data_IF_341010214998
#
_entry.id   IF_341010214998
#
_cell.length_a   1.000
_cell.length_b   1.000
_cell.length_c   1.000
_cell.angle_alpha   90.00
_cell.angle_beta   90.00
_cell.angle_gamma   90.00
#
_symmetry.space_group_name_H-M   'P 1'
#
loop_
_entity.id
_entity.type
_entity.pdbx_description
1 polymer ?
#
# COMPACT_ATOMS: atom_id res chain seq x y z
N UNK A 1 -21.27 6.02 -16.02
CA UNK A 1 -21.32 7.58 -15.36
C UNK A 1 -19.27 6.89 -15.62
N UNK A 2 -18.96 7.97 -15.89
CA UNK A 2 -16.95 6.98 -15.77
C UNK A 2 -16.56 8.16 -15.05
N UNK A 3 -16.16 7.69 -13.59
CA UNK A 3 -15.80 8.34 -12.60
C UNK A 3 -14.44 9.19 -12.69
N UNK A 4 -13.79 9.90 -12.91
CA UNK A 4 -12.25 10.62 -13.00
C UNK A 4 -11.52 9.69 -12.25
N UNK A 5 -10.84 8.93 -13.04
CA UNK A 5 -9.72 7.61 -12.34
C UNK A 5 -8.95 7.95 -11.08
N UNK A 6 -8.52 9.33 -11.39
CA UNK A 6 -7.05 9.68 -10.91
C UNK A 6 -6.98 10.63 -9.81
N UNK A 7 -8.04 11.20 -9.54
CA UNK A 7 -8.20 12.50 -8.27
C UNK A 7 -7.52 12.07 -7.15
N UNK A 8 -7.64 10.96 -6.22
CA UNK A 8 -7.91 10.44 -5.42
C UNK A 8 -6.56 9.54 -5.29
N UNK A 9 -5.52 9.11 -5.88
CA UNK A 9 -4.48 8.44 -6.11
C UNK A 9 -3.45 8.79 -5.08
N UNK A 10 -2.78 7.89 -4.21
CA UNK A 10 -1.60 8.81 -3.42
C UNK A 10 -0.41 7.45 -3.67
N UNK A 11 0.43 7.97 -3.85
CA UNK A 11 1.45 6.87 -4.13
C UNK A 11 2.43 7.22 -2.54
N UNK A 12 3.26 6.27 -1.95
CA UNK A 12 3.70 5.91 -1.10
C UNK A 12 4.54 5.38 -1.19
N UNK A 13 5.74 5.45 -0.27
CA UNK A 13 6.80 4.42 0.18
C UNK A 13 6.75 4.15 1.52
N UNK A 14 6.58 2.73 1.70
CA UNK A 14 6.54 2.38 2.89
C UNK A 14 7.29 0.79 3.28
N UNK A 15 8.17 1.34 4.43
CA UNK A 15 9.20 1.10 4.85
C UNK A 15 9.14 0.32 6.00
N UNK A 16 8.99 -1.04 6.29
CA UNK A 16 9.20 -1.41 7.75
C UNK A 16 10.34 -2.40 7.77
N UNK A 17 10.77 -3.19 8.79
CA UNK A 17 12.26 -3.78 9.69
C UNK A 17 12.78 -4.67 8.33
N UNK A 18 12.00 -5.22 7.09
CA UNK A 18 12.78 -6.52 6.37
C UNK A 18 12.26 -6.27 5.19
N UNK A 19 10.70 -5.04 5.34
CA UNK A 19 10.08 -4.98 3.77
C UNK A 19 10.11 -3.33 3.54
N UNK A 20 10.25 -3.35 2.04
CA UNK A 20 10.22 -1.86 1.28
C UNK A 20 9.17 -2.21 0.30
N UNK A 21 8.12 -1.29 0.41
CA UNK A 21 7.08 -1.63 -0.39
C UNK A 21 6.62 -0.24 -1.55
N UNK A 22 6.59 0.17 -2.35
CA UNK A 22 5.73 0.96 -3.62
C UNK A 22 4.06 0.67 -3.80
N UNK A 23 3.16 1.59 -3.08
CA UNK A 23 2.05 1.44 -3.00
C UNK A 23 1.46 2.41 -3.74
N UNK A 24 0.29 1.74 -4.62
CA UNK A 24 -0.55 3.23 -5.01
C UNK A 24 -1.67 3.15 -3.91
N UNK A 25 -2.60 4.00 -3.46
CA UNK A 25 -3.93 3.63 -2.76
C UNK A 25 -4.89 4.54 -3.11
N UNK A 26 -5.94 4.40 -3.34
CA UNK A 26 -7.09 5.53 -3.46
C UNK A 26 -7.38 6.13 -1.87
N UNK A 27 -7.66 7.15 -1.58
CA UNK A 27 -7.96 7.66 -0.45
C UNK A 27 -9.48 7.17 -0.52
N UNK A 28 -10.42 7.34 -0.61
CA UNK A 28 -11.71 7.36 -0.51
C UNK A 28 -11.85 5.59 -0.32
N UNK A 29 -11.84 4.74 -1.07
CA UNK A 29 -11.75 3.47 -1.03
C UNK A 29 -11.00 2.85 -0.09
N UNK A 30 -9.81 3.25 0.03
CA UNK A 30 -8.78 2.27 0.45
C UNK A 30 -8.34 0.84 -0.60
N UNK A 31 -8.90 0.79 -1.45
CA UNK A 31 -8.05 0.14 -2.97
C UNK A 31 -6.74 0.84 -2.89
N UNK A 32 -5.82 -0.61 -2.96
CA UNK A 32 -4.35 -0.15 -3.09
C UNK A 32 -4.20 -1.32 -4.19
N UNK A 33 -3.02 -0.74 -4.82
CA UNK A 33 -2.05 -1.90 -6.01
C UNK A 33 -0.59 -1.59 -5.37
N UNK A 34 0.18 -2.11 -5.70
CA UNK A 34 1.66 -2.85 -5.05
C UNK A 34 2.20 -2.61 -6.40
N UNK A 35 3.02 -1.35 -6.57
CA UNK A 35 4.28 -1.28 -7.39
C UNK A 35 5.07 -2.21 -7.73
N UNK A 36 5.83 -1.93 -6.20
CA UNK A 36 6.93 -2.92 -6.12
C UNK A 36 7.16 -3.07 -4.73
N UNK A 37 7.80 -4.82 -4.27
CA UNK A 37 8.17 -5.08 -3.10
C UNK A 37 9.47 -5.55 -2.46
N UNK A 38 10.04 -5.17 -1.84
CA UNK A 38 11.18 -6.00 -1.66
C UNK A 38 11.52 -7.56 -1.33
N UNK A 39 10.03 -8.25 -0.93
CA UNK A 39 9.61 -9.38 -0.59
C UNK A 39 8.82 -10.17 -1.44
N UNK A 40 8.56 -9.47 -3.07
CA UNK A 40 7.64 -10.22 -3.61
C UNK A 40 7.71 -11.67 -3.97
N UNK A 41 8.83 -12.45 -3.73
CA UNK A 41 9.18 -13.85 -4.13
C UNK A 41 9.11 -14.73 -2.62
N UNK A 42 8.86 -14.03 -1.51
CA UNK A 42 9.10 -14.43 -0.21
C UNK A 42 7.12 -14.52 0.25
N UNK A 43 6.66 -13.68 -0.28
CA UNK A 43 5.26 -13.56 -0.08
C UNK A 43 4.39 -14.61 -0.75
N UNK A 44 3.71 -15.54 -0.44
CA UNK A 44 2.83 -16.08 -0.92
C UNK A 44 2.00 -15.88 -2.38
N UNK A 45 2.40 -15.07 -3.06
CA UNK A 45 1.87 -13.69 -4.11
C UNK A 45 2.72 -14.27 -5.31
N UNK A 46 3.12 -15.26 -5.39
CA UNK A 46 3.29 -16.07 -6.94
C UNK A 46 2.38 -16.42 -7.55
N UNK A 47 1.32 -16.50 -7.13
CA UNK A 47 0.34 -17.12 -7.76
C UNK A 47 -1.06 -15.74 -7.35
N UNK A 48 -1.06 -15.56 -6.41
CA UNK A 48 -2.32 -14.65 -6.17
C UNK A 48 -2.58 -12.85 -6.92
N UNK A 49 -2.06 -12.04 -7.30
CA UNK A 49 -1.80 -11.15 -7.58
C UNK A 49 -2.18 -9.94 -6.62
N UNK A 50 -2.66 -10.10 -5.33
CA UNK A 50 -3.19 -9.70 -4.36
C UNK A 50 -2.06 -10.07 -3.20
N UNK A 51 -2.02 -8.92 -2.14
CA UNK A 51 -1.34 -9.05 -0.94
C UNK A 51 -2.03 -9.98 0.32
N UNK A 52 -1.17 -10.74 0.90
CA UNK A 52 -1.88 -11.29 2.26
C UNK A 52 -2.71 -10.27 2.98
N UNK A 53 -4.11 -10.49 3.52
CA UNK A 53 -4.97 -9.31 3.93
C UNK A 53 -4.00 -8.58 5.35
N UNK A 54 -3.38 -9.30 6.07
CA UNK A 54 -2.00 -8.62 6.98
C UNK A 54 -1.36 -8.47 6.89
N UNK A 55 -0.75 -7.90 5.63
CA UNK A 55 1.12 -7.64 4.90
C UNK A 55 1.26 -6.22 5.88
N UNK A 56 2.21 -5.97 6.44
CA UNK A 56 2.25 -5.21 7.48
C UNK A 56 2.59 -3.38 6.78
N UNK A 57 2.78 -3.94 5.07
CA UNK A 57 3.40 -2.45 4.73
C UNK A 57 1.95 -2.33 4.14
N UNK A 58 1.02 -2.84 4.00
CA UNK A 58 -0.43 -2.27 3.43
C UNK A 58 -1.01 -2.21 4.75
N UNK A 59 -1.20 -2.61 5.45
CA UNK A 59 -1.53 -1.95 6.55
C UNK A 59 -1.21 -0.90 7.22
N UNK A 60 -0.05 -0.61 7.63
CA UNK A 60 0.46 0.94 7.63
C UNK A 60 0.49 1.65 6.23
N UNK A 61 0.20 1.38 5.01
CA UNK A 61 -0.38 2.45 4.20
C UNK A 61 -1.73 2.70 4.16
N UNK A 62 -2.70 1.94 4.78
CA UNK A 62 -3.92 2.03 4.88
C UNK A 62 -4.51 2.98 6.24
N UNK A 63 -3.58 2.47 7.33
CA UNK A 63 -3.85 3.41 8.73
C UNK A 63 -3.04 4.66 8.48
N UNK A 64 -2.29 5.16 7.48
CA UNK A 64 -1.37 6.21 6.90
C UNK A 64 -2.38 6.92 6.22
N UNK A 65 -3.07 6.71 5.24
CA UNK A 65 -4.22 7.06 4.29
C UNK A 65 -5.68 7.88 5.15
N UNK A 66 -6.21 6.69 5.70
CA UNK A 66 -7.17 6.43 6.60
C UNK A 66 -7.46 7.54 7.87
N UNK A 67 -6.15 7.91 8.67
CA UNK A 67 -5.63 8.48 9.58
C UNK A 67 -6.42 8.24 10.67
N UNK A 68 -6.88 6.49 10.59
CA UNK A 68 -7.69 5.57 12.13
C UNK A 68 -6.59 5.36 12.89
N UNK A 69 -5.45 5.29 12.72
CA UNK A 69 -4.47 4.88 13.62
C UNK A 69 -2.90 5.30 12.94
N UNK A 70 -2.28 5.45 13.83
CA UNK A 70 -0.40 6.01 13.55
C UNK A 70 -0.01 3.97 12.65
N UNK A 71 0.40 4.81 12.03
CA UNK A 71 1.34 3.39 10.82
C UNK A 71 2.35 2.74 11.99
N UNK A 72 2.67 1.44 12.21
CA UNK A 72 3.49 0.52 12.67
C UNK A 72 5.04 0.38 11.38
N UNK A 73 4.80 1.20 10.69
CA UNK A 73 5.91 1.50 9.45
C UNK A 73 6.02 2.78 9.22
N UNK A 74 7.46 3.31 9.25
CA UNK A 74 7.69 4.11 8.39
C UNK A 74 7.09 4.70 6.47
N UNK A 75 6.27 5.69 6.32
CA UNK A 75 5.38 5.67 5.57
C UNK A 75 5.51 7.55 4.89
N UNK A 76 5.86 7.24 3.65
CA UNK A 76 6.68 8.25 3.10
C UNK A 76 5.86 8.71 1.64
N UNK A 77 4.79 10.00 1.30
CA UNK A 77 4.55 10.59 0.02
C UNK A 77 5.30 10.01 -0.86
N UNK A 78 5.14 9.70 -2.18
CA UNK A 78 6.15 9.88 -3.41
C UNK A 78 5.31 10.56 -4.64
N UNK A 79 5.84 11.91 -5.01
CA UNK A 79 5.13 12.56 -5.93
C UNK A 79 5.19 12.30 -7.54
#
# INVERSE_FOLDING_TARGET
MLRPVEANIIKLAVVSRRTRALITIDSETLHYRVVDCSRKLFCRIHVSKSCPPYCPVIVAAKDFVSGRREPKAEVALIE
#
